data_IF_220529043190
#
_entry.id   IF_220529043190
#
_cell.length_a   1.000
_cell.length_b   1.000
_cell.length_c   1.000
_cell.angle_alpha   90.00
_cell.angle_beta   90.00
_cell.angle_gamma   90.00
#
_symmetry.space_group_name_H-M   'P 1'
#
loop_
_entity.id
_entity.type
_entity.pdbx_description
1 polymer ?
#
# COMPACT_ATOMS: atom_id res chain seq x y z
N UNK A 1 13.34 -20.01 -42.73
CA UNK A 1 12.43 -20.73 -43.06
C UNK A 1 11.47 -20.13 -44.09
N UNK A 2 10.99 -20.62 -45.25
CA UNK A 2 10.06 -19.42 -46.02
C UNK A 2 9.09 -20.44 -46.35
N UNK A 3 8.02 -19.43 -45.61
CA UNK A 3 6.61 -20.31 -45.81
C UNK A 3 5.70 -19.60 -46.48
N UNK A 4 4.57 -20.34 -47.27
CA UNK A 4 3.32 -19.93 -48.00
C UNK A 4 1.95 -20.16 -47.04
N UNK A 5 1.18 -18.87 -47.08
CA UNK A 5 -0.11 -19.04 -46.46
C UNK A 5 -1.21 -19.24 -47.53
N UNK A 6 -1.73 -20.56 -47.48
CA UNK A 6 -3.52 -20.93 -48.38
C UNK A 6 -4.13 -20.74 -47.50
N UNK A 7 -4.88 -19.67 -47.74
CA UNK A 7 -6.27 -19.67 -47.33
C UNK A 7 -6.07 -17.79 -46.29
N UNK A 8 -6.53 -16.58 -46.72
CA UNK A 8 -6.40 -15.43 -46.50
C UNK A 8 -7.78 -15.35 -45.19
N UNK A 9 -8.26 -16.39 -45.34
CA UNK A 9 -9.37 -16.25 -44.03
C UNK A 9 -8.94 -15.56 -42.72
N UNK A 10 -9.56 -15.14 -41.33
CA UNK A 10 -9.35 -14.95 -40.11
C UNK A 10 -7.71 -16.01 -39.64
N UNK A 11 -8.30 -17.02 -39.85
CA UNK A 11 -6.59 -18.07 -39.62
C UNK A 11 -5.67 -18.12 -40.10
N UNK A 12 -6.07 -17.50 -41.34
CA UNK A 12 -4.61 -17.06 -42.37
C UNK A 12 -3.94 -15.83 -42.11
N UNK A 13 -5.17 -14.96 -41.59
CA UNK A 13 -4.68 -13.46 -40.74
C UNK A 13 -3.93 -13.81 -39.68
N UNK A 14 -4.28 -14.50 -38.66
CA UNK A 14 -3.45 -14.65 -37.27
C UNK A 14 -2.00 -15.32 -37.58
N UNK A 15 -1.97 -16.53 -38.81
CA UNK A 15 -0.71 -17.31 -38.67
C UNK A 15 0.04 -16.27 -39.43
N UNK A 16 -0.62 -15.58 -40.23
CA UNK A 16 0.78 -14.62 -41.06
C UNK A 16 1.04 -13.29 -39.81
N UNK A 17 -0.07 -12.75 -39.03
CA UNK A 17 0.66 -11.42 -37.96
C UNK A 17 1.73 -12.46 -37.03
N UNK A 18 1.90 -13.28 -36.97
CA UNK A 18 2.72 -14.09 -35.54
C UNK A 18 4.06 -14.50 -36.59
N UNK A 19 3.71 -15.22 -37.73
CA UNK A 19 4.67 -15.52 -38.44
C UNK A 19 5.67 -14.54 -39.10
N UNK A 20 5.27 -13.59 -39.23
CA UNK A 20 5.77 -11.93 -39.64
C UNK A 20 6.77 -11.03 -38.26
N UNK A 21 6.62 -12.14 -36.96
CA UNK A 21 7.22 -11.40 -35.46
C UNK A 21 8.39 -12.40 -35.76
N UNK A 22 8.78 -13.61 -36.45
CA UNK A 22 9.76 -14.30 -36.09
C UNK A 22 11.24 -14.02 -36.58
N UNK A 23 12.48 -13.64 -36.02
CA UNK A 23 13.14 -13.40 -36.87
C UNK A 23 13.97 -14.16 -38.02
N UNK A 24 13.38 -15.61 -37.52
CA UNK A 24 13.86 -16.98 -38.76
C UNK A 24 13.02 -17.08 -39.99
N UNK A 25 11.92 -16.74 -40.36
CA UNK A 25 10.87 -16.54 -41.14
C UNK A 25 10.64 -15.54 -42.32
N UNK A 26 10.65 -16.43 -43.27
CA UNK A 26 10.44 -15.31 -44.75
C UNK A 26 8.93 -15.73 -44.73
N UNK A 27 7.96 -14.95 -45.39
CA UNK A 27 6.82 -15.17 -45.79
C UNK A 27 7.00 -14.87 -47.40
N UNK A 28 6.58 -16.06 -48.04
CA UNK A 28 6.91 -16.17 -49.50
C UNK A 28 5.43 -15.48 -50.11
N UNK A 29 4.58 -15.63 -49.43
CA UNK A 29 3.17 -15.00 -49.67
C UNK A 29 2.10 -15.97 -49.08
N UNK A 30 0.95 -14.95 -49.51
CA UNK A 30 -0.64 -15.77 -48.78
C UNK A 30 -1.37 -15.80 -50.11
N UNK A 31 -2.01 -16.43 -50.38
CA UNK A 31 -3.19 -16.99 -51.30
C UNK A 31 -4.33 -17.07 -50.66
N UNK A 32 -5.74 -16.38 -51.46
CA UNK A 32 -6.73 -16.44 -51.61
C UNK A 32 -7.63 -15.72 -52.39
N UNK A 33 -8.64 -16.58 -53.20
CA UNK A 33 -9.49 -15.90 -54.08
C UNK A 33 -10.28 -14.78 -53.22
N UNK A 34 -10.51 -14.54 -52.39
CA UNK A 34 -11.50 -13.12 -51.67
C UNK A 34 -9.94 -12.28 -51.64
N UNK A 35 -9.78 -11.16 -52.51
CA UNK A 35 -9.10 -10.28 -52.09
C UNK A 35 -9.35 -9.17 -51.04
N UNK A 36 -10.58 -9.24 -50.52
CA UNK A 36 -10.95 -8.71 -49.22
C UNK A 36 -10.76 -9.30 -48.09
N UNK A 37 -10.31 -10.68 -48.10
CA UNK A 37 -9.89 -11.47 -47.04
C UNK A 37 -9.14 -11.13 -45.64
N UNK A 38 -9.39 -11.07 -44.65
CA UNK A 38 -8.37 -10.36 -43.27
C UNK A 38 -7.20 -10.38 -43.69
N UNK A 39 -6.67 -11.42 -44.42
CA UNK A 39 -5.01 -12.18 -44.06
C UNK A 39 -4.93 -11.49 -45.65
N UNK A 40 -5.37 -11.11 -46.55
CA UNK A 40 -5.04 -10.31 -47.91
C UNK A 40 -4.87 -9.23 -47.91
N UNK A 41 -5.34 -8.61 -46.84
CA UNK A 41 -5.16 -6.88 -46.18
C UNK A 41 -4.07 -6.96 -45.38
N UNK A 42 -4.05 -7.62 -44.59
CA UNK A 42 -2.74 -7.90 -43.59
C UNK A 42 -1.65 -7.61 -44.65
N UNK A 43 -1.47 -8.59 -45.53
CA UNK A 43 -0.47 -8.66 -46.72
C UNK A 43 -0.18 -7.57 -47.20
N UNK A 44 -1.22 -7.12 -47.79
CA UNK A 44 -1.26 -5.45 -48.41
C UNK A 44 -0.14 -4.62 -47.63
N UNK A 45 -0.85 -4.24 -46.23
CA UNK A 45 -0.07 -3.21 -45.41
C UNK A 45 1.09 -3.99 -45.35
N UNK A 46 1.57 -4.86 -44.93
CA UNK A 46 2.88 -5.38 -44.80
C UNK A 46 3.95 -5.08 -45.77
N UNK A 47 3.19 -5.30 -46.83
CA UNK A 47 4.18 -5.45 -48.12
C UNK A 47 4.71 -6.75 -48.79
N UNK A 48 3.95 -7.96 -47.83
CA UNK A 48 3.75 -9.22 -48.18
C UNK A 48 3.56 -9.92 -49.76
N UNK A 49 4.31 -10.76 -50.08
CA UNK A 49 3.35 -11.04 -51.53
C UNK A 49 2.05 -12.08 -51.40
N UNK A 50 0.79 -11.61 -52.32
CA UNK A 50 -0.26 -12.17 -52.44
C UNK A 50 -0.90 -11.94 -53.44
N UNK A 51 -1.23 -13.03 -53.81
CA UNK A 51 -2.12 -14.03 -54.60
C UNK A 51 -3.86 -14.31 -54.26
N UNK A 52 -4.30 -14.76 -55.95
CA UNK A 52 -5.64 -15.50 -55.94
C UNK A 52 -5.15 -17.09 -56.02
N UNK A 53 -3.74 -16.90 -56.93
CA UNK A 53 -3.24 -18.54 -57.68
C UNK A 53 -2.69 -19.05 -56.99
N UNK A 54 -2.64 -20.30 -56.16
CA UNK A 54 -1.94 -21.01 -55.90
C UNK A 54 -0.78 -21.54 -56.43
N UNK A 55 -0.90 -21.28 -57.78
CA UNK A 55 0.14 -21.78 -58.86
C UNK A 55 1.23 -20.95 -58.87
N UNK A 56 1.10 -19.41 -58.82
CA UNK A 56 2.19 -18.47 -58.57
C UNK A 56 2.82 -18.84 -57.15
N UNK A 57 2.27 -18.88 -56.00
CA UNK A 57 2.95 -18.63 -55.01
C UNK A 57 3.76 -20.78 -55.30
N UNK A 58 3.27 -21.42 -55.79
CA UNK A 58 3.89 -23.21 -55.82
C UNK A 58 4.95 -22.71 -56.98
N UNK A 59 4.89 -21.99 -57.73
CA UNK A 59 6.50 -21.47 -58.55
C UNK A 59 7.71 -20.57 -57.84
N UNK A 60 6.84 -20.07 -56.61
CA UNK A 60 8.46 -19.67 -55.95
C UNK A 60 8.90 -21.18 -55.17
N UNK A 61 9.99 -20.44 -54.26
CA UNK A 61 11.02 -21.33 -53.44
C UNK A 61 10.04 -21.02 -52.05
N UNK A 62 9.29 -22.46 -52.04
CA UNK A 62 8.73 -22.77 -50.62
C UNK A 62 9.19 -23.36 -49.99
N UNK A 63 9.41 -23.26 -48.53
CA UNK A 63 10.32 -24.52 -47.30
C UNK A 63 9.07 -25.42 -47.16
N UNK A 64 7.64 -24.64 -46.78
CA UNK A 64 6.92 -25.05 -46.18
C UNK A 64 5.70 -24.36 -46.75
N UNK A 65 4.17 -25.60 -46.22
CA UNK A 65 2.82 -24.56 -47.65
C UNK A 65 2.37 -24.72 -45.96
N UNK A 66 1.71 -23.94 -45.65
CA UNK A 66 0.11 -24.12 -44.93
C UNK A 66 -0.91 -23.67 -45.54
N UNK A 67 -1.85 -24.71 -45.30
CA UNK A 67 -3.04 -24.63 -45.54
C UNK A 67 -4.36 -24.36 -45.12
N UNK A 68 -4.69 -23.45 -44.96
CA UNK A 68 -5.63 -22.97 -43.54
C UNK A 68 -7.00 -23.35 -44.20
N UNK A 69 -7.20 -23.44 -45.41
CA UNK A 69 -8.97 -23.37 -46.10
C UNK A 69 -9.94 -24.75 -45.83
N UNK A 70 -9.11 -25.59 -45.49
CA UNK A 70 -10.00 -26.59 -44.79
C UNK A 70 -10.69 -26.93 -46.04
N UNK A 71 -9.99 -26.77 -47.29
CA UNK A 71 -10.88 -27.37 -48.26
C UNK A 71 -10.19 -28.91 -48.85
N UNK A 72 -10.68 -29.71 -48.81
CA UNK A 72 -10.40 -31.08 -50.17
C UNK A 72 -9.73 -30.49 -50.88
N UNK A 73 -10.31 -30.11 -51.72
CA UNK A 73 -9.86 -29.09 -53.03
C UNK A 73 -8.66 -28.48 -53.27
N UNK A 74 -8.52 -27.53 -52.29
CA UNK A 74 -7.28 -27.12 -51.80
C UNK A 74 -6.25 -28.51 -51.73
N UNK A 75 -6.60 -29.01 -50.69
CA UNK A 75 -5.48 -30.18 -50.63
C UNK A 75 -4.96 -30.79 -51.98
N UNK A 76 -6.02 -31.23 -52.50
CA UNK A 76 -5.97 -32.04 -53.75
C UNK A 76 -5.18 -31.31 -54.25
N UNK A 77 -4.82 -29.98 -54.83
CA UNK A 77 -4.41 -29.11 -55.89
C UNK A 77 -3.49 -29.13 -54.93
N UNK A 78 -2.92 -29.11 -53.97
CA UNK A 78 -1.51 -28.59 -53.69
C UNK A 78 -1.14 -29.83 -53.94
N UNK A 79 -1.67 -31.22 -53.86
CA UNK A 79 -0.69 -32.82 -54.10
C UNK A 79 -0.98 -32.73 -55.44
N UNK A 80 -1.33 -32.19 -56.69
CA UNK A 80 -1.16 -32.66 -57.55
C UNK A 80 0.03 -32.04 -58.23
N UNK A 81 0.48 -30.92 -57.80
CA UNK A 81 1.49 -29.71 -58.46
C UNK A 81 2.83 -30.41 -57.92
N UNK A 82 2.93 -31.39 -57.04
CA UNK A 82 4.30 -32.09 -56.86
C UNK A 82 4.94 -31.40 -56.44
N UNK A 83 4.69 -30.56 -55.38
CA UNK A 83 5.87 -29.72 -54.47
C UNK A 83 7.30 -30.50 -54.02
N UNK A 84 8.15 -30.86 -54.39
CA UNK A 84 9.18 -31.61 -54.40
C UNK A 84 9.62 -31.05 -53.31
N UNK A 85 9.57 -29.75 -52.94
CA UNK A 85 10.52 -29.31 -52.24
C UNK A 85 10.10 -28.38 -50.65
N UNK A 86 8.72 -28.64 -50.71
CA UNK A 86 8.14 -28.25 -49.39
C UNK A 86 7.41 -29.35 -48.66
N UNK A 87 7.48 -28.88 -47.72
CA UNK A 87 6.49 -29.36 -46.35
C UNK A 87 4.94 -29.00 -46.09
N UNK A 88 3.84 -30.05 -46.16
CA UNK A 88 2.33 -29.29 -45.96
C UNK A 88 1.96 -29.78 -44.61
N UNK A 89 1.82 -28.50 -44.21
CA UNK A 89 0.65 -28.47 -43.12
C UNK A 89 -0.68 -28.67 -43.15
N UNK A 90 -1.44 -29.26 -43.16
CA UNK A 90 -3.05 -29.31 -43.85
C UNK A 90 -3.61 -28.58 -42.40
N UNK A 91 -5.47 -28.89 -43.48
CA UNK A 91 -6.32 -27.91 -42.45
C UNK A 91 -6.62 -28.60 -41.35
N UNK A 92 -6.21 -29.67 -41.15
CA UNK A 92 -6.75 -30.31 -39.35
C UNK A 92 -5.29 -29.71 -37.98
N UNK A 93 -4.26 -29.56 -38.80
CA UNK A 93 -2.85 -29.08 -38.17
C UNK A 93 -3.02 -27.59 -38.12
N UNK A 94 -3.01 -27.23 -39.23
CA UNK A 94 -3.35 -25.75 -39.45
C UNK A 94 -4.12 -24.78 -38.93
N UNK A 95 -5.69 -25.66 -38.46
CA UNK A 95 -6.58 -25.04 -37.61
C UNK A 95 -6.07 -25.33 -36.01
N UNK A 96 -5.50 -26.25 -35.81
CA UNK A 96 -5.04 -26.25 -34.43
C UNK A 96 -3.92 -25.48 -34.48
N UNK A 97 -3.18 -24.99 -35.04
CA UNK A 97 -2.34 -23.80 -34.87
C UNK A 97 -2.89 -22.19 -35.19
N UNK A 98 -4.17 -21.57 -35.81
CA UNK A 98 -4.98 -21.27 -36.12
C UNK A 98 -5.44 -20.81 -34.23
N UNK A 99 -6.40 -22.05 -33.09
CA UNK A 99 -6.36 -21.53 -32.41
C UNK A 99 -5.26 -21.99 -31.15
N UNK A 100 -3.77 -22.33 -31.32
CA UNK A 100 -3.41 -21.90 -30.50
C UNK A 100 -2.27 -20.00 -31.00
N UNK A 101 -2.19 -20.07 -31.85
CA UNK A 101 -2.13 -18.31 -32.15
C UNK A 101 -3.14 -17.44 -31.32
N UNK A 102 -4.31 -17.62 -32.01
CA UNK A 102 -5.54 -17.08 -31.05
C UNK A 102 -5.84 -17.28 -29.35
N UNK A 103 -5.07 -18.15 -28.61
CA UNK A 103 -4.89 -18.09 -27.58
C UNK A 103 -3.55 -17.46 -26.95
N UNK A 104 -2.35 -17.23 -28.02
CA UNK A 104 -1.41 -16.79 -27.46
C UNK A 104 -1.90 -15.08 -27.60
N UNK A 105 -2.59 -14.77 -29.02
CA UNK A 105 -3.10 -13.29 -28.91
C UNK A 105 -3.82 -12.68 -27.81
N UNK A 106 -4.95 -13.74 -27.33
CA UNK A 106 -5.52 -13.63 -26.06
C UNK A 106 -4.69 -13.58 -24.72
N UNK A 107 -3.66 -14.24 -24.70
CA UNK A 107 -2.94 -14.63 -23.79
C UNK A 107 -2.05 -12.83 -23.51
N UNK A 108 -1.52 -12.83 -24.75
CA UNK A 108 -0.61 -11.29 -24.78
C UNK A 108 -1.45 -10.53 -24.12
N UNK A 109 -2.79 -9.89 -24.49
CA UNK A 109 -3.36 -8.82 -24.14
C UNK A 109 -4.16 -9.00 -23.09
N UNK A 110 -4.08 -10.25 -21.78
CA UNK A 110 -4.40 -10.33 -20.73
C UNK A 110 -3.21 -9.85 -19.75
N UNK A 111 -2.09 -10.47 -20.55
CA UNK A 111 -0.71 -9.83 -19.76
C UNK A 111 -0.41 -8.40 -19.86
N UNK A 112 -0.73 -7.67 -21.11
CA UNK A 112 -0.36 -5.85 -21.16
C UNK A 112 -1.52 -5.37 -20.17
N UNK A 113 -3.05 -6.04 -20.01
CA UNK A 113 -3.60 -5.26 -19.04
C UNK A 113 -3.31 -5.56 -17.53
N UNK A 114 -3.07 -6.79 -17.26
CA UNK A 114 -2.26 -6.89 -16.27
C UNK A 114 -1.11 -6.22 -15.62
N UNK A 115 -0.37 -5.52 -16.23
CA UNK A 115 1.04 -4.88 -16.46
C UNK A 115 0.54 -3.41 -16.38
N UNK A 116 -0.65 -2.92 -16.90
CA UNK A 116 -1.30 -1.80 -16.14
C UNK A 116 -1.49 -1.68 -15.22
N UNK A 117 -2.20 -2.97 -14.27
CA UNK A 117 -3.08 -2.84 -13.64
C UNK A 117 -1.70 -2.81 -12.41
N UNK A 118 -0.89 -3.53 -12.52
CA UNK A 118 0.62 -3.75 -11.88
C UNK A 118 0.74 -2.35 -11.54
N UNK A 119 1.21 -1.35 -12.68
CA UNK A 119 1.66 -0.32 -12.83
C UNK A 119 0.76 1.00 -11.40
N UNK A 120 -0.09 1.07 -12.00
CA UNK A 120 -1.09 1.20 -11.05
C UNK A 120 -0.80 1.75 -9.75
N UNK A 121 -1.04 -0.26 -9.73
CA UNK A 121 -0.62 -0.69 -7.97
C UNK A 121 0.27 0.06 -7.28
N UNK A 122 1.64 -0.36 -8.19
CA UNK A 122 3.23 0.21 -8.09
C UNK A 122 2.90 1.78 -7.62
N UNK A 123 2.30 2.65 -8.08
CA UNK A 123 2.24 3.81 -7.99
C UNK A 123 1.69 4.49 -6.61
N UNK A 124 0.01 3.59 -6.42
CA UNK A 124 -0.37 3.66 -5.75
C UNK A 124 0.14 3.90 -4.29
N UNK A 125 0.89 2.92 -4.22
CA UNK A 125 2.05 2.28 -3.16
C UNK A 125 2.88 3.10 -2.66
N UNK A 126 3.48 3.63 -3.43
CA UNK A 126 4.48 4.97 -3.62
C UNK A 126 4.31 5.35 -2.86
N UNK A 127 3.03 6.51 -3.94
CA UNK A 127 2.72 7.64 -2.65
C UNK A 127 1.93 7.25 -1.35
N UNK A 128 1.03 6.16 -1.80
CA UNK A 128 0.97 5.82 0.40
C UNK A 128 2.35 5.40 1.14
N UNK A 129 3.34 5.14 0.31
CA UNK A 129 4.75 4.58 1.51
C UNK A 129 5.02 6.50 2.12
N UNK A 130 5.02 7.13 1.16
CA UNK A 130 5.50 8.59 1.18
C UNK A 130 4.68 9.38 2.43
N UNK A 131 3.31 9.29 2.13
CA UNK A 131 2.47 9.82 3.32
C UNK A 131 2.76 9.02 4.39
N UNK A 132 2.79 7.54 4.88
CA UNK A 132 3.23 7.34 5.85
C UNK A 132 4.47 7.65 6.55
N UNK A 133 5.17 7.99 5.58
CA UNK A 133 6.80 8.53 6.27
C UNK A 133 6.38 9.81 6.67
N UNK A 134 5.49 10.76 6.22
CA UNK A 134 5.33 11.77 6.83
C UNK A 134 4.49 11.83 8.05
N UNK A 135 3.33 10.91 8.24
CA UNK A 135 2.67 10.57 9.59
C UNK A 135 3.70 9.98 10.15
N UNK A 136 4.76 9.57 10.25
CA UNK A 136 5.56 8.75 11.09
C UNK A 136 6.58 9.94 12.17
N UNK A 137 6.73 10.99 10.97
CA UNK A 137 7.72 11.83 11.21
C UNK A 137 6.70 12.85 12.39
N UNK A 138 5.67 13.26 11.69
CA UNK A 138 4.13 13.97 12.52
C UNK A 138 4.32 13.45 13.52
N UNK A 139 4.29 11.62 14.05
CA UNK A 139 3.82 11.08 15.64
C UNK A 139 5.52 11.08 16.28
N UNK A 140 6.65 10.97 15.51
CA UNK A 140 7.27 11.51 16.50
C UNK A 140 7.39 12.80 17.02
N UNK A 141 7.52 13.43 16.17
CA UNK A 141 7.12 15.12 16.85
C UNK A 141 6.36 15.38 18.29
N UNK A 142 5.02 14.56 17.89
CA UNK A 142 3.93 14.87 19.18
C UNK A 142 4.49 14.18 20.11
N UNK A 143 5.39 12.62 20.09
CA UNK A 143 5.91 12.15 21.11
C UNK A 143 6.89 12.86 22.00
N UNK A 144 7.69 13.56 21.03
CA UNK A 144 8.70 14.42 21.77
C UNK A 144 7.79 15.72 22.28
N UNK A 145 6.80 16.23 21.90
CA UNK A 145 6.33 17.30 22.70
C UNK A 145 5.28 16.85 23.84
N UNK A 146 4.89 15.07 23.93
CA UNK A 146 4.07 15.03 25.03
C UNK A 146 5.15 14.67 26.10
N UNK A 147 5.96 13.91 25.76
CA UNK A 147 7.18 13.82 26.80
C UNK A 147 7.66 15.13 27.43
N UNK A 148 7.66 16.59 27.18
CA UNK A 148 8.07 17.86 27.24
C UNK A 148 6.89 18.02 28.47
N UNK A 149 5.75 17.75 27.50
CA UNK A 149 4.49 18.23 28.82
C UNK A 149 4.48 17.32 30.09
N UNK A 150 4.69 16.38 29.75
CA UNK A 150 4.82 15.22 30.56
C UNK A 150 5.59 15.82 31.87
N UNK A 151 7.10 15.68 31.53
CA UNK A 151 8.29 16.18 32.29
C UNK A 151 7.55 17.45 33.12
N UNK A 152 7.22 18.80 32.10
CA UNK A 152 6.84 20.04 33.29
C UNK A 152 5.20 19.81 34.07
N UNK A 153 4.60 18.48 34.00
CA UNK A 153 3.53 18.88 34.59
C UNK A 153 4.12 18.09 35.96
N UNK A 154 5.02 16.53 35.83
CA UNK A 154 5.97 16.18 37.22
C UNK A 154 6.28 17.62 37.73
N UNK A 155 7.25 18.06 37.32
CA UNK A 155 7.61 19.47 37.90
C UNK A 155 6.56 20.31 38.88
N UNK A 156 5.56 20.72 38.07
CA UNK A 156 4.40 21.00 38.73
C UNK A 156 3.83 20.30 39.67
N UNK A 157 3.77 18.99 39.84
CA UNK A 157 3.28 18.20 40.91
C UNK A 157 4.48 18.57 42.42
N UNK A 158 5.56 18.44 41.80
CA UNK A 158 6.54 18.25 42.90
C UNK A 158 6.85 19.74 43.30
N UNK A 159 6.45 21.27 42.90
CA UNK A 159 5.88 22.40 43.03
C UNK A 159 4.70 22.59 44.24
N UNK A 160 3.88 22.08 43.61
CA UNK A 160 2.38 21.92 44.06
C UNK A 160 2.81 21.69 45.87
N UNK A 161 3.33 20.10 45.60
CA UNK A 161 3.33 19.10 46.96
C UNK A 161 4.44 20.17 47.95
N UNK A 162 4.98 20.76 47.72
CA UNK A 162 6.07 21.91 48.45
C UNK A 162 4.64 22.67 49.05
N UNK A 163 4.48 23.29 48.27
CA UNK A 163 3.02 24.35 48.86
C UNK A 163 2.16 23.47 50.21
N UNK A 164 1.63 22.25 49.55
CA UNK A 164 0.78 21.51 50.44
C UNK A 164 1.89 21.28 52.00
N UNK A 165 3.08 20.76 51.55
CA UNK A 165 3.79 20.59 53.05
C UNK A 165 4.18 21.70 53.89
N UNK A 166 3.85 23.30 53.06
CA UNK A 166 4.21 24.32 53.80
C UNK A 166 2.81 24.62 54.42
N UNK A 167 1.61 24.51 53.60
CA UNK A 167 0.40 24.85 54.21
C UNK A 167 -0.10 23.87 55.23
N UNK A 168 0.78 22.74 55.23
CA UNK A 168 0.71 21.88 56.31
C UNK A 168 1.24 22.21 58.02
N UNK A 169 1.99 23.17 57.81
CA UNK A 169 2.66 23.25 58.70
C UNK A 169 2.59 24.34 59.51
N UNK A 170 1.55 25.62 58.46
CA UNK A 170 1.02 26.73 59.19
C UNK A 170 -0.27 26.01 59.52
N UNK A 171 -1.04 25.37 59.37
CA UNK A 171 -2.27 24.71 59.50
C UNK A 171 -2.20 23.89 60.85
N UNK A 172 -0.93 23.48 61.23
CA UNK A 172 -0.38 23.07 62.58
C UNK A 172 0.00 24.50 63.36
N UNK A 173 0.98 24.86 63.13
CA UNK A 173 0.66 25.94 64.00
C UNK A 173 -0.35 26.68 64.17
N UNK A 174 -1.24 26.89 63.17
CA UNK A 174 -2.37 27.80 63.55
C UNK A 174 -3.28 26.96 64.44
N UNK A 175 -3.43 25.88 64.37
CA UNK A 175 -3.96 24.88 65.72
C UNK A 175 -3.73 24.81 67.09
N UNK A 176 -2.28 24.56 66.72
CA UNK A 176 -1.74 25.31 68.30
C UNK A 176 -1.61 26.29 69.20
N UNK A 177 -1.76 27.57 67.85
CA UNK A 177 -2.09 28.76 68.62
C UNK A 177 -3.99 29.20 69.19
N UNK A 178 -4.31 28.48 68.38
CA UNK A 178 -6.03 28.24 68.93
C UNK A 178 -6.54 27.74 69.95
N UNK A 179 -5.19 26.14 70.26
CA UNK A 179 -5.03 25.73 71.51
C UNK A 179 -4.56 26.90 72.41
N UNK A 180 -3.54 27.25 72.55
CA UNK A 180 -2.89 28.57 73.29
C UNK A 180 -3.88 29.27 73.82
N UNK A 181 -4.85 29.98 72.77
CA UNK A 181 -5.98 31.08 73.07
C UNK A 181 -7.17 30.40 73.69
N UNK A 182 -7.07 29.59 73.63
CA UNK A 182 -8.44 28.51 74.49
C UNK A 182 -8.06 27.99 75.48
N UNK A 183 -6.92 27.74 76.44
CA UNK A 183 -6.38 27.88 77.32
C UNK A 183 -6.20 28.63 78.06
N UNK A 184 -5.47 30.03 77.64
CA UNK A 184 -5.97 31.42 78.04
C UNK A 184 -6.82 32.01 78.09
N UNK A 185 -8.01 32.06 77.81
CA UNK A 185 -9.67 32.50 77.46
C UNK A 185 -10.19 31.76 78.80
N UNK A 186 -9.70 30.32 78.91
CA UNK A 186 -10.21 29.62 80.03
C UNK A 186 -9.85 29.83 81.19
N UNK A 187 -8.68 30.41 81.40
CA UNK A 187 -7.41 30.87 82.21
C UNK A 187 -8.62 32.37 82.84
N UNK A 188 -8.84 33.07 82.08
CA UNK A 188 -9.42 34.49 82.39
C UNK A 188 -11.27 34.19 82.69
N UNK A 189 -11.09 33.17 82.72
CA UNK A 189 -12.48 32.64 83.90
C UNK A 189 -14.14 33.33 83.13
N UNK A 190 -15.12 33.97 82.85
CA UNK A 190 -15.90 34.50 83.01
C UNK A 190 -15.77 35.84 82.05
N UNK A 191 -14.42 35.82 81.86
CA UNK A 191 -13.75 37.23 81.12
C UNK A 191 -13.42 36.77 79.91
N UNK A 192 -12.95 35.53 79.80
CA UNK A 192 -12.67 34.87 78.51
C UNK A 192 -13.31 34.32 77.75
N UNK A 193 -14.71 34.23 78.16
CA UNK A 193 -16.03 33.41 77.56
C UNK A 193 -15.93 33.53 75.83
N UNK A 194 -15.65 34.80 75.22
CA UNK A 194 -15.82 35.54 73.99
C UNK A 194 -14.68 34.48 73.49
N UNK A 195 -13.83 34.58 74.20
CA UNK A 195 -12.22 34.58 72.87
C UNK A 195 -12.41 32.98 73.10
N UNK A 196 -13.02 31.79 73.81
CA UNK A 196 -13.01 31.11 73.78
C UNK A 196 -13.79 30.39 72.54
N UNK A 197 -14.86 31.22 72.32
CA UNK A 197 -15.37 30.67 71.18
C UNK A 197 -15.16 30.94 69.89
N UNK A 198 -13.89 32.17 70.12
CA UNK A 198 -12.65 32.24 68.52
C UNK A 198 -12.13 31.29 68.44
N UNK A 199 -11.38 31.00 69.90
CA UNK A 199 -10.35 29.75 69.68
C UNK A 199 -10.66 28.65 69.32
N UNK A 200 -12.14 28.42 69.64
CA UNK A 200 -12.67 27.05 69.17
C UNK A 200 -12.76 27.23 67.57
N UNK A 201 -12.90 28.52 66.82
CA UNK A 201 -13.17 28.70 65.54
C UNK A 201 -11.85 28.32 65.03
N UNK A 202 -10.98 29.04 65.09
CA UNK A 202 -9.57 29.21 65.06
C UNK A 202 -9.44 27.46 64.86
N UNK A 203 -9.32 26.86 65.79
CA UNK A 203 -9.10 25.44 65.73
C UNK A 203 -9.58 24.05 64.64
N UNK A 204 -10.86 24.47 64.68
CA UNK A 204 -11.89 24.18 63.80
C UNK A 204 -11.81 24.06 62.61
N UNK A 205 -11.10 25.57 61.95
CA UNK A 205 -10.97 26.32 60.86
C UNK A 205 -9.16 24.94 60.45
N UNK A 206 -8.74 25.71 61.36
CA UNK A 206 -7.20 24.88 61.02
C UNK A 206 -7.49 22.93 61.01
N UNK A 207 -8.41 22.43 61.71
CA UNK A 207 -8.42 20.82 61.17
C UNK A 207 -9.29 20.53 60.01
N UNK A 208 -10.13 21.56 59.21
CA UNK A 208 -10.65 21.66 58.59
C UNK A 208 -9.76 21.94 57.08
N UNK A 209 -8.88 22.87 57.21
CA UNK A 209 -8.03 23.31 56.12
C UNK A 209 -6.78 22.03 56.19
N UNK A 210 -6.74 21.73 57.12
CA UNK A 210 -5.72 19.85 57.52
C UNK A 210 -6.12 18.62 56.19
N UNK A 211 -7.66 18.37 56.47
CA UNK A 211 -8.16 18.29 55.38
C UNK A 211 -8.42 18.38 54.07
N UNK A 212 -8.38 19.23 54.23
CA UNK A 212 -8.64 20.08 52.35
C UNK A 212 -6.96 19.57 51.52
N UNK A 213 -6.00 20.09 52.73
CA UNK A 213 -4.51 19.66 51.82
C UNK A 213 -3.96 18.02 52.07
N UNK A 214 -4.96 17.27 52.94
CA UNK A 214 -4.83 15.72 52.17
C UNK A 214 -5.65 15.46 51.19
N UNK A 215 -6.73 16.08 50.99
CA UNK A 215 -7.43 15.93 49.68
C UNK A 215 -6.56 16.14 48.67
N UNK A 216 -5.53 17.62 48.56
CA UNK A 216 -5.08 18.22 47.34
C UNK A 216 -3.77 17.09 47.27
N UNK A 217 -2.87 16.50 48.31
CA UNK A 217 -2.15 15.43 47.93
C UNK A 217 -2.32 14.25 47.04
N UNK A 218 -3.69 13.76 47.73
CA UNK A 218 -4.37 12.27 47.12
C UNK A 218 -4.79 12.92 45.74
N UNK A 219 -5.18 13.99 45.75
CA UNK A 219 -5.46 14.28 43.79
C UNK A 219 -3.91 14.56 42.95
N UNK A 220 -2.83 14.94 43.48
CA UNK A 220 -1.66 14.84 43.04
C UNK A 220 -1.24 14.07 42.65
N UNK A 221 -1.09 13.21 43.62
CA UNK A 221 -0.85 11.56 43.86
C UNK A 221 -1.41 11.07 42.11
N UNK A 222 -2.82 11.21 42.05
CA UNK A 222 -3.49 10.59 41.03
C UNK A 222 -2.96 11.48 39.46
N UNK A 223 -2.75 12.86 39.66
CA UNK A 223 -2.22 13.42 38.46
C UNK A 223 -0.82 12.62 38.01
N UNK A 224 0.11 12.41 39.18
CA UNK A 224 1.21 11.23 38.82
C UNK A 224 1.45 10.24 38.15
N UNK A 225 0.12 9.68 38.87
CA UNK A 225 -0.36 7.99 38.08
C UNK A 225 -0.16 8.30 37.01
N UNK A 226 -1.10 9.51 36.34
CA UNK A 226 -2.22 9.64 35.06
C UNK A 226 -0.84 10.34 34.29
N UNK A 227 0.00 10.72 34.59
CA UNK A 227 1.57 11.10 33.79
C UNK A 227 2.39 10.06 33.48
N UNK A 228 2.73 9.18 34.40
CA UNK A 228 3.32 7.79 34.47
C UNK A 228 2.75 6.63 33.18
N UNK A 229 1.49 6.86 33.43
CA UNK A 229 0.57 6.22 32.00
C UNK A 229 0.98 6.51 30.74
N UNK A 230 0.81 8.22 30.59
CA UNK A 230 1.11 8.99 29.34
C UNK A 230 2.38 8.28 29.33
N UNK A 231 3.25 8.47 29.67
CA UNK A 231 5.16 8.25 29.52
C UNK A 231 4.81 6.41 29.37
N UNK A 232 4.51 5.98 29.53
CA UNK A 232 3.86 4.21 28.97
C UNK A 232 3.28 4.57 27.57
N UNK A 233 2.42 4.94 27.20
CA UNK A 233 1.90 5.49 26.15
C UNK A 233 2.79 5.85 24.67
N UNK A 234 3.43 6.79 25.60
CA UNK A 234 4.89 7.13 24.78
C UNK A 234 5.78 6.46 24.16
N UNK A 235 6.26 5.55 24.84
CA UNK A 235 7.26 4.40 24.65
C UNK A 235 6.59 3.21 23.66
N UNK A 236 5.45 3.13 23.80
CA UNK A 236 4.52 2.59 22.76
C UNK A 236 4.00 2.73 21.38
N UNK A 237 4.14 4.21 21.40
CA UNK A 237 3.86 4.97 19.86
C UNK A 237 5.23 5.22 19.61
N UNK A 238 6.62 5.49 19.89
CA UNK A 238 7.63 5.22 19.73
C UNK A 238 8.14 4.12 19.21
N UNK A 239 7.43 2.86 20.00
CA UNK A 239 7.88 1.62 19.60
C UNK A 239 6.86 1.02 17.92
N UNK A 240 5.57 1.71 17.83
CA UNK A 240 4.92 1.94 16.51
C UNK A 240 5.15 2.18 15.92
N UNK A 241 5.68 3.70 15.75
CA UNK A 241 6.64 4.56 14.88
C UNK A 241 7.83 3.62 14.02
N UNK A 242 8.44 3.35 14.69
CA UNK A 242 9.81 2.85 14.48
C UNK A 242 9.22 1.59 13.44
N UNK A 243 8.45 0.75 13.99
CA UNK A 243 7.96 -0.43 13.55
C UNK A 243 7.21 -0.11 12.02
N UNK A 244 6.51 0.95 12.37
CA UNK A 244 5.97 1.29 10.76
C UNK A 244 7.17 1.92 10.12
N UNK A 245 8.13 2.68 10.21
CA UNK A 245 9.39 3.12 9.46
C UNK A 245 10.04 1.72 8.76
N UNK A 246 9.97 0.91 9.55
CA UNK A 246 10.74 -0.45 9.05
C UNK A 246 9.93 -0.65 7.47
N UNK A 247 8.94 -1.17 7.81
CA UNK A 247 8.01 -1.84 7.11
C UNK A 247 7.49 -0.68 6.03
N UNK A 248 7.38 0.59 6.03
CA UNK A 248 7.92 1.71 4.98
C UNK A 248 9.40 1.37 4.02
N UNK A 249 10.28 1.32 4.53
CA UNK A 249 11.49 0.76 4.23
C UNK A 249 11.31 -0.29 3.09
N UNK A 250 10.88 -1.19 3.74
CA UNK A 250 10.90 -3.15 2.97
C UNK A 250 9.95 -2.91 1.68
N UNK A 251 8.67 -1.91 2.08
CA UNK A 251 7.70 -1.61 1.23
C UNK A 251 8.00 -0.82 -0.20
N UNK A 252 8.90 0.19 -0.07
CA UNK A 252 9.82 1.66 -0.85
C UNK A 252 10.38 0.31 -1.81
N UNK A 253 11.46 -0.87 -1.26
CA UNK A 253 12.35 -1.96 -1.58
C UNK A 253 11.32 -2.83 -2.79
N UNK A 254 9.87 -3.53 -2.31
CA UNK A 254 9.76 -4.05 -2.98
C UNK A 254 8.96 -3.49 -4.05
N UNK A 255 8.36 -2.41 -4.15
CA UNK A 255 8.03 -1.17 -5.05
C UNK A 255 9.13 -1.38 -6.40
N UNK A 256 9.90 -0.40 -6.00
CA UNK A 256 10.90 -0.43 -6.64
C UNK A 256 11.67 -1.33 -7.70
N UNK A 257 11.81 -2.93 -6.94
CA UNK A 257 12.15 -4.21 -7.50
C UNK A 257 10.92 -4.40 -8.33
N UNK A 258 9.67 -3.98 -7.74
CA UNK A 258 7.97 -4.62 -9.31
C UNK A 258 8.79 -3.23 -10.19
N UNK A 259 8.94 -1.79 -9.90
CA UNK A 259 9.26 -1.06 -10.99
C UNK A 259 9.86 -1.38 -12.04
N UNK A 260 10.95 -2.00 -11.72
CA UNK A 260 12.19 -2.45 -12.65
C UNK A 260 11.71 -3.81 -13.30
N UNK A 261 11.07 -4.67 -12.59
CA UNK A 261 10.29 -6.18 -13.55
C UNK A 261 9.70 -5.47 -14.38
N UNK A 262 8.84 -4.30 -14.64
CA UNK A 262 8.10 -4.04 -15.79
C UNK A 262 8.66 -3.26 -16.65
N UNK A 263 9.51 -2.51 -16.77
CA UNK A 263 10.48 -2.36 -18.22
C UNK A 263 11.48 -3.09 -18.71
#
# INVERSE_FOLDING_TARGET
MRIAIIGGGQGGRSILSTLMRMQEIEIAGIVDIDENAPGIQLAKNLGVYHTDSIQEILSKRVDLIIEVTGSNKVADEINMHNVHNAEIIRSQAAKLMTILVGNEEELTSQLEMQMNEIRNISNVTSSSVMKMHESISQTTTLSNTLNDFADRTIQHVKETDKIIQFMNKITQQTNILGLNASIEAARAGEHGRGFSIVAKEVQKLATNSEDFTKKIAEILSKISDEVFSINTEIEQLNTISQNQHQMGAELQTAVAELAASLK
#
